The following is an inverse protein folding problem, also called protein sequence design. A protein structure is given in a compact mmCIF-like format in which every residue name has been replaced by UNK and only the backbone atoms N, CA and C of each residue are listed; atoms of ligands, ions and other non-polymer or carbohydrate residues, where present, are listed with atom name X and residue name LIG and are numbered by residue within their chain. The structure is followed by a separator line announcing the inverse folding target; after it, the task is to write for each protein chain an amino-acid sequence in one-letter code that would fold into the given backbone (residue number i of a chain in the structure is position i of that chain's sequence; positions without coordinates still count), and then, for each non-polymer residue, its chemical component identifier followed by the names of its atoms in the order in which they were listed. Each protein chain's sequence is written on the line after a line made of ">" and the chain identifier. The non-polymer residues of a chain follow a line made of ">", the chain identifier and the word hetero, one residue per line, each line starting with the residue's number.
data_IF_950557781244
#
_entry.id   IF_950557781244
#
_cell.length_a   1.000
_cell.length_b   1.000
_cell.length_c   1.000
_cell.angle_alpha   90.00
_cell.angle_beta   90.00
_cell.angle_gamma   90.00
#
_symmetry.space_group_name_H-M   'P 1'
#
loop_
_entity.id
_entity.type
_entity.pdbx_description
1 polymer ?
#
# COMPACT_ATOMS: atom_id res chain seq x y z
N UNK A 1 0.14 16.49 5.86
CA UNK A 1 -1.33 15.35 6.83
C UNK A 1 -0.63 14.30 7.61
N UNK A 2 0.81 13.62 7.53
CA UNK A 2 1.20 13.34 8.73
C UNK A 2 1.75 13.92 10.19
N UNK A 3 2.56 15.11 9.83
CA UNK A 3 2.58 15.81 10.86
C UNK A 3 1.86 16.08 11.88
N UNK A 4 0.46 16.29 11.30
CA UNK A 4 -0.80 16.79 12.00
C UNK A 4 -1.33 15.33 12.85
N UNK A 5 -1.21 14.33 12.18
CA UNK A 5 -1.50 12.62 12.30
C UNK A 5 -0.58 12.67 13.96
N UNK A 6 0.72 12.92 13.55
CA UNK A 6 1.43 12.59 15.03
C UNK A 6 1.12 13.40 16.21
N UNK A 7 0.97 14.96 15.59
CA UNK A 7 0.57 15.72 16.87
C UNK A 7 -0.39 15.73 17.82
N UNK A 8 -1.65 15.10 16.71
CA UNK A 8 -2.74 14.71 17.13
C UNK A 8 -2.77 13.14 18.48
N UNK A 9 -1.57 12.01 17.23
CA UNK A 9 -1.95 11.32 18.73
C UNK A 9 -0.67 10.96 19.85
N UNK A 10 0.20 12.12 19.71
CA UNK A 10 1.22 12.54 20.89
C UNK A 10 0.47 13.24 22.05
N UNK A 11 -1.09 13.79 21.40
CA UNK A 11 -2.33 14.52 22.97
C UNK A 11 -3.02 13.09 23.62
N UNK A 12 -3.08 12.64 22.75
CA UNK A 12 -3.80 11.30 23.28
C UNK A 12 -2.75 9.62 24.16
N UNK A 13 -1.52 10.69 24.07
CA UNK A 13 -0.49 9.20 24.49
C UNK A 13 -0.09 9.71 25.86
N UNK A 14 0.60 9.21 26.93
CA UNK A 14 1.27 9.44 27.88
C UNK A 14 2.43 10.03 27.56
N UNK A 15 3.71 10.43 28.61
CA UNK A 15 4.44 10.68 28.36
C UNK A 15 5.65 9.53 27.97
N UNK A 16 5.27 8.24 29.09
CA UNK A 16 6.10 7.45 28.44
C UNK A 16 5.48 6.68 27.49
N UNK A 17 4.46 7.28 26.48
CA UNK A 17 3.33 6.33 25.86
C UNK A 17 4.88 5.56 24.15
N UNK A 18 4.22 5.11 23.75
CA UNK A 18 4.44 4.14 22.30
C UNK A 18 3.61 4.13 21.16
N UNK A 19 4.36 4.40 20.33
CA UNK A 19 3.24 4.38 18.74
C UNK A 19 3.68 3.36 18.08
N UNK A 20 3.07 2.51 17.45
CA UNK A 20 3.25 1.50 16.24
C UNK A 20 2.42 2.32 15.50
N UNK A 21 3.63 1.81 14.32
CA UNK A 21 2.79 2.53 12.65
C UNK A 21 3.16 0.89 11.70
N UNK A 22 2.37 1.24 11.22
CA UNK A 22 2.26 -0.12 9.87
C UNK A 22 1.93 0.90 8.83
N UNK A 23 2.70 1.04 7.77
CA UNK A 23 2.64 1.52 6.94
C UNK A 23 3.30 1.01 5.49
N UNK A 24 2.72 1.46 4.21
CA UNK A 24 3.48 1.07 2.79
C UNK A 24 3.71 2.60 2.56
N UNK A 25 5.39 2.18 1.81
CA UNK A 25 5.54 3.54 1.52
C UNK A 25 5.89 3.55 -0.10
N UNK A 26 6.83 4.30 -0.61
CA UNK A 26 7.28 4.28 -2.08
C UNK A 26 8.90 3.22 -1.62
N UNK A 27 8.90 2.24 -2.45
CA UNK A 27 10.19 1.53 -2.59
C UNK A 27 11.40 2.22 -3.38
N UNK A 28 12.62 1.51 -3.22
CA UNK A 28 13.61 1.90 -3.93
C UNK A 28 13.92 1.90 -5.38
N UNK A 29 12.90 1.21 -6.07
CA UNK A 29 12.71 1.65 -7.12
C UNK A 29 11.09 2.29 -7.55
N UNK A 30 11.11 2.79 -7.22
CA UNK A 30 9.93 3.46 -7.60
C UNK A 30 10.17 4.48 -8.57
N UNK A 31 9.50 4.70 -9.53
CA UNK A 31 9.72 5.20 -10.80
C UNK A 31 9.27 6.43 -10.54
N UNK A 32 8.93 7.87 -11.57
CA UNK A 32 8.65 9.26 -11.24
C UNK A 32 7.59 9.45 -11.75
N UNK A 33 6.57 10.11 -10.78
CA UNK A 33 4.93 9.53 -11.10
C UNK A 33 4.21 10.15 -12.95
N UNK A 34 5.63 11.34 -12.96
CA UNK A 34 5.32 11.42 -14.31
C UNK A 34 4.82 10.81 -15.55
N UNK A 35 5.97 9.49 -15.46
CA UNK A 35 6.05 8.08 -16.27
C UNK A 35 4.65 7.03 -15.76
N UNK A 36 3.41 7.51 -14.89
CA UNK A 36 2.85 6.80 -14.40
C UNK A 36 1.75 7.33 -14.69
N UNK A 37 1.10 6.79 -15.86
CA UNK A 37 -0.75 7.51 -16.71
C UNK A 37 -1.56 6.62 -15.87
N UNK A 38 -2.16 6.97 -15.03
CA UNK A 38 -3.90 6.16 -14.45
C UNK A 38 -4.61 6.64 -15.39
N UNK A 39 -4.60 6.80 -16.32
CA UNK A 39 -6.05 7.42 -16.89
C UNK A 39 -5.85 6.78 -18.65
N UNK A 40 -4.50 6.38 -19.00
CA UNK A 40 -4.05 6.33 -20.16
C UNK A 40 -3.56 4.55 -20.37
N UNK A 41 -3.61 3.46 -18.97
CA UNK A 41 -3.12 2.47 -19.49
C UNK A 41 -3.22 1.47 -20.58
N UNK A 42 -3.97 1.69 -21.80
CA UNK A 42 -3.62 1.20 -22.45
C UNK A 42 -2.38 1.69 -23.94
N UNK A 43 -2.12 3.31 -23.02
CA UNK A 43 -1.02 3.64 -24.18
C UNK A 43 0.38 3.51 -23.21
N UNK A 44 0.48 2.10 -22.12
CA UNK A 44 1.48 2.70 -21.81
C UNK A 44 2.66 1.37 -21.80
N UNK A 45 3.77 1.08 -22.30
CA UNK A 45 4.61 0.59 -22.71
C UNK A 45 4.51 -1.50 -23.24
N UNK A 46 4.08 -1.93 -21.92
CA UNK A 46 4.05 -3.31 -21.82
C UNK A 46 3.10 -3.72 -20.63
N UNK A 47 2.33 -4.39 -20.67
CA UNK A 47 1.17 -4.53 -19.65
C UNK A 47 2.25 -5.07 -18.33
N UNK A 48 3.38 -5.12 -18.37
CA UNK A 48 4.29 -6.23 -17.52
C UNK A 48 5.07 -4.96 -17.14
N UNK A 49 5.40 -3.90 -17.47
CA UNK A 49 6.08 -2.65 -17.16
C UNK A 49 6.04 -1.83 -15.63
N UNK A 50 6.55 -1.42 -14.95
CA UNK A 50 6.22 -1.03 -13.73
C UNK A 50 5.61 0.03 -14.05
N UNK A 51 5.57 0.97 -14.92
CA UNK A 51 4.90 1.78 -15.24
C UNK A 51 2.93 1.66 -15.49
N UNK A 52 2.69 0.56 -15.98
CA UNK A 52 1.17 -0.17 -16.17
C UNK A 52 0.78 -0.79 -14.78
N UNK A 53 2.03 -1.34 -14.02
CA UNK A 53 1.35 -2.03 -12.89
C UNK A 53 1.42 -0.59 -11.97
N UNK A 54 2.15 0.19 -11.65
CA UNK A 54 1.86 1.18 -10.71
C UNK A 54 0.36 1.92 -11.03
N UNK A 55 0.45 2.30 -12.67
CA UNK A 55 -1.05 3.41 -12.73
C UNK A 55 -2.21 2.22 -12.88
N UNK A 56 -2.29 1.20 -12.71
CA UNK A 56 -3.19 -0.07 -12.24
C UNK A 56 -3.93 -0.40 -10.73
N UNK A 57 -1.96 0.40 -9.75
CA UNK A 57 -2.38 0.34 -8.61
C UNK A 57 -3.17 1.51 -8.07
N UNK A 58 -3.39 3.06 -9.18
CA UNK A 58 -3.47 3.76 -9.23
C UNK A 58 -4.73 4.02 -8.83
N UNK A 59 -5.38 3.27 -10.33
CA UNK A 59 -6.81 3.32 -10.81
C UNK A 59 -7.37 2.27 -9.45
N UNK A 60 -7.33 1.78 -9.05
CA UNK A 60 -7.43 0.62 -7.92
C UNK A 60 -8.13 1.67 -6.31
N UNK A 61 -6.79 2.48 -6.42
CA UNK A 61 -6.55 3.37 -5.34
C UNK A 61 -6.51 4.90 -5.55
N UNK A 62 -7.69 5.27 -5.83
CA UNK A 62 -7.36 6.74 -6.40
C UNK A 62 -7.61 7.60 -5.10
N UNK A 63 -6.49 8.34 -5.62
CA UNK A 63 -6.46 9.18 -4.21
C UNK A 63 -5.74 9.12 -3.28
N UNK A 64 -5.00 7.58 -2.91
CA UNK A 64 -4.30 7.36 -2.25
C UNK A 64 -2.91 8.02 -1.95
N UNK A 65 -2.36 8.43 -1.25
CA UNK A 65 -0.71 9.34 -1.26
C UNK A 65 0.23 8.32 -0.18
N UNK A 66 0.86 8.02 -0.94
CA UNK A 66 2.43 7.22 -0.03
C UNK A 66 3.09 7.59 0.15
N UNK A 67 3.82 7.76 1.45
CA UNK A 67 5.40 8.42 1.78
C UNK A 67 6.23 7.98 0.67
N UNK A 68 7.44 8.60 0.47
CA UNK A 68 8.64 8.53 -0.34
C UNK A 68 9.69 7.87 1.00
N UNK A 69 9.51 6.55 1.02
CA UNK A 69 10.68 5.80 2.21
C UNK A 69 9.63 6.32 3.83
N UNK A 70 10.39 5.16 4.56
CA UNK A 70 9.96 5.75 5.83
C UNK A 70 11.13 6.60 6.81
N UNK A 71 11.70 7.37 5.56
CA UNK A 71 12.23 8.57 6.57
C UNK A 71 11.57 9.90 6.62
N UNK A 72 10.77 9.77 5.20
CA UNK A 72 9.73 10.82 5.28
C UNK A 72 8.68 11.11 6.49
N UNK A 73 8.22 9.38 6.63
CA UNK A 73 7.46 9.55 7.98
C UNK A 73 8.08 9.56 9.42
N UNK A 74 9.45 9.38 9.19
CA UNK A 74 10.18 9.45 10.46
C UNK A 74 10.30 11.05 10.99
N UNK A 75 10.80 11.51 10.30
CA UNK A 75 10.67 13.00 9.61
C UNK A 75 9.72 13.84 10.05
N UNK A 76 8.20 13.12 10.06
CA UNK A 76 7.00 14.22 10.45
C UNK A 76 6.95 13.69 12.05
N UNK A 77 7.24 12.53 11.89
CA UNK A 77 6.94 12.21 13.83
C UNK A 77 7.98 12.76 15.07
N UNK A 78 9.22 13.19 14.11
CA UNK A 78 10.53 13.43 14.69
C UNK A 78 10.21 14.86 15.88
N UNK A 79 9.08 15.71 15.66
CA UNK A 79 8.89 16.61 16.51
C UNK A 79 7.65 16.33 18.15
N UNK A 80 7.46 14.96 17.98
CA UNK A 80 6.59 14.62 19.08
C UNK A 80 7.44 13.13 19.12
N UNK A 81 7.88 12.72 18.16
CA UNK A 81 8.27 11.10 18.66
C UNK A 81 9.77 10.69 18.48
N UNK A 82 10.50 9.85 18.85
CA UNK A 82 11.32 9.21 18.76
C UNK A 82 11.58 7.83 18.01
N UNK A 83 11.89 7.58 16.97
CA UNK A 83 11.98 6.19 16.27
C UNK A 83 12.51 5.40 17.21
N UNK A 84 11.98 4.11 17.62
CA UNK A 84 12.80 3.15 18.65
C UNK A 84 13.11 2.09 17.82
N UNK A 85 12.24 1.29 16.61
CA UNK A 85 12.87 0.48 15.96
C UNK A 85 12.07 0.71 14.39
N UNK A 86 12.90 0.01 13.72
CA UNK A 86 12.29 0.10 12.00
C UNK A 86 12.87 -1.17 11.62
N UNK A 87 11.40 -1.99 10.81
CA UNK A 87 11.29 -3.55 9.78
C UNK A 87 10.78 -3.49 8.86
N UNK A 88 11.29 -3.93 7.74
CA UNK A 88 10.61 -3.88 6.77
C UNK A 88 10.06 -5.23 6.65
N UNK A 89 8.29 -5.27 6.48
CA UNK A 89 7.76 -5.98 6.52
C UNK A 89 7.43 -6.85 5.17
N UNK A 90 8.27 -6.30 4.28
CA UNK A 90 7.98 -6.58 2.38
C UNK A 90 7.88 -7.86 2.17
N UNK A 91 8.65 -8.93 2.76
CA UNK A 91 8.99 -10.60 2.88
C UNK A 91 7.59 -10.97 2.84
N UNK A 92 6.91 -10.57 4.62
CA UNK A 92 5.63 -10.94 4.96
C UNK A 92 4.59 -10.57 4.85
N UNK A 93 4.58 -9.28 3.82
CA UNK A 93 3.44 -8.74 2.55
C UNK A 93 3.44 -9.90 1.56
N UNK A 94 4.25 -10.26 0.45
CA UNK A 94 4.85 -11.11 -0.48
C UNK A 94 3.76 -12.15 0.19
N UNK A 95 4.24 -12.83 1.04
CA UNK A 95 3.53 -14.29 1.51
C UNK A 95 2.68 -14.23 1.54
N UNK A 96 1.49 -13.10 2.38
CA UNK A 96 0.36 -12.97 2.93
C UNK A 96 -0.31 -12.71 1.51
N UNK A 97 -0.25 -12.04 0.44
CA UNK A 97 -0.60 -11.72 -0.55
C UNK A 97 -0.44 -13.19 -1.62
N UNK A 98 0.37 -13.94 -1.45
CA UNK A 98 0.93 -15.38 -2.54
C UNK A 98 -0.27 -16.36 -1.24
N UNK A 99 -0.57 -15.92 -0.59
CA UNK A 99 -1.53 -17.21 0.36
C UNK A 99 -2.89 -16.51 -0.19
N UNK A 100 -3.33 -15.54 -0.04
CA UNK A 100 -4.51 -14.89 -0.81
C UNK A 100 -4.59 -15.18 -1.92
N UNK A 101 -4.10 -15.21 -3.25
CA UNK A 101 -4.53 -15.17 -4.15
C UNK A 101 -4.51 -17.07 -4.61
N UNK A 102 -3.56 -17.99 -3.90
CA UNK A 102 -3.98 -19.18 -3.14
C UNK A 102 -5.46 -19.27 -2.79
N UNK A 103 -5.91 -18.34 -1.80
CA UNK A 103 -7.15 -18.89 -1.50
C UNK A 103 -8.24 -18.88 -2.45
N UNK A 104 -8.16 -17.39 -2.95
CA UNK A 104 -9.13 -16.75 -3.77
C UNK A 104 -8.77 -17.88 -5.11
N UNK A 105 -7.55 -18.08 -5.41
CA UNK A 105 -8.33 -19.26 -6.69
C UNK A 105 -8.68 -21.18 -6.59
N UNK A 106 -8.60 -21.54 -5.11
CA UNK A 106 -9.30 -22.57 -4.63
C UNK A 106 -10.67 -22.60 -4.90
N UNK A 107 -10.67 -23.56 -5.57
CA UNK A 107 -12.31 -24.20 -6.08
C UNK A 107 -13.14 -24.09 -4.73
N UNK A 108 -14.07 -23.59 -4.84
CA UNK A 108 -15.32 -23.44 -3.90
C UNK A 108 -16.98 -23.34 -4.28
N UNK A 109 -17.53 -23.96 -3.62
CA UNK A 109 -18.94 -23.86 -4.40
C UNK A 109 -19.84 -22.63 -4.02
N UNK A 110 -19.19 -21.97 -3.12
CA UNK A 110 -19.58 -20.36 -2.62
C UNK A 110 -18.97 -19.58 -3.43
N UNK A 111 -17.58 -19.78 -3.60
CA UNK A 111 -17.07 -18.82 -4.69
C UNK A 111 -17.55 -18.74 -5.99
N UNK A 112 -18.30 -20.09 -6.94
CA UNK A 112 -18.89 -20.03 -8.03
C UNK A 112 -20.11 -19.16 -7.95
N UNK A 113 -21.02 -19.48 -6.52
CA UNK A 113 -22.09 -18.46 -6.54
C UNK A 113 -21.97 -17.17 -6.77
N UNK A 114 -20.94 -16.87 -5.95
CA UNK A 114 -20.64 -15.27 -5.73
C UNK A 114 -19.98 -14.81 -6.93
N UNK A 115 -19.24 -15.58 -7.07
CA UNK A 115 -19.09 -15.08 -8.82
C UNK A 115 -20.13 -14.98 -9.98
N UNK A 116 -20.96 -16.06 -9.93
CA UNK A 116 -22.43 -15.53 -10.74
C UNK A 116 -23.08 -14.53 -10.26
N UNK A 117 -23.11 -13.79 -8.72
CA UNK A 117 -23.64 -12.67 -8.50
C UNK A 117 -23.23 -11.71 -9.12
N UNK A 118 -21.70 -11.45 -8.64
CA UNK A 118 -21.25 -10.52 -9.49
C UNK A 118 -20.94 -10.16 -11.20
N UNK A 119 -21.17 -11.45 -11.78
CA UNK A 119 -21.56 -11.03 -12.83
C UNK A 119 -21.81 -10.02 -13.71
N UNK A 120 -23.15 -9.68 -13.73
CA UNK A 120 -23.60 -8.25 -14.25
C UNK A 120 -22.60 -7.28 -14.02
N UNK A 121 -22.13 -6.87 -12.72
CA UNK A 121 -21.50 -5.69 -12.74
C UNK A 121 -19.80 -6.20 -13.23
N UNK A 122 -19.15 -7.35 -13.72
CA UNK A 122 -18.45 -7.58 -14.26
C UNK A 122 -18.31 -7.65 -15.82
N UNK A 123 -19.69 -7.47 -15.93
CA UNK A 123 -20.12 -7.48 -17.88
C UNK A 123 -20.46 -5.75 -17.72
N UNK A 124 -20.77 -5.04 -17.13
CA UNK A 124 -21.20 -3.61 -17.38
C UNK A 124 -19.71 -2.73 -16.80
N UNK A 125 -19.00 -3.29 -15.98
CA UNK A 125 -17.76 -2.00 -15.92
C UNK A 125 -16.45 -2.37 -15.68
N UNK A 126 -15.79 -2.38 -16.40
CA UNK A 126 -14.45 -2.51 -17.01
C UNK A 126 -13.26 -2.47 -16.33
N UNK A 127 -13.57 -1.05 -15.12
CA UNK A 127 -12.49 -0.80 -13.72
C UNK A 127 -12.89 -2.21 -12.66
N UNK A 128 -14.08 -2.57 -12.85
CA UNK A 128 -14.53 -3.92 -11.82
C UNK A 128 -13.49 -4.95 -12.38
N UNK A 129 -13.74 -5.53 -13.54
CA UNK A 129 -13.17 -6.38 -14.36
C UNK A 129 -11.53 -6.16 -14.51
N UNK A 130 -10.77 -4.81 -14.38
CA UNK A 130 -9.73 -5.05 -14.22
C UNK A 130 -9.18 -5.36 -13.07
N UNK A 131 -9.84 -4.59 -11.75
CA UNK A 131 -9.16 -4.89 -10.35
C UNK A 131 -9.32 -6.44 -10.44
N UNK A 132 -10.88 -7.09 -10.23
CA UNK A 132 -11.08 -8.69 -10.16
C UNK A 132 -10.01 -9.24 -10.69
N UNK A 133 -9.45 -9.06 -11.75
CA UNK A 133 -8.46 -10.21 -12.58
C UNK A 133 -7.05 -9.45 -12.18
N UNK A 134 -6.94 -8.67 -11.51
CA UNK A 134 -5.21 -8.13 -11.97
C UNK A 134 -4.82 -7.26 -10.72
N UNK A 135 -5.77 -7.02 -9.63
CA UNK A 135 -5.55 -6.33 -8.28
C UNK A 135 -4.17 -6.85 -7.62
N UNK A 136 -5.11 -8.05 -7.02
CA UNK A 136 -4.25 -8.63 -6.30
C UNK A 136 -2.47 -8.72 -6.89
N UNK A 137 -2.78 -9.69 -7.93
CA UNK A 137 -1.40 -9.96 -8.71
C UNK A 137 -0.02 -8.73 -8.91
N UNK A 138 -0.69 -7.47 -9.35
CA UNK A 138 -0.39 -6.36 -9.05
C UNK A 138 0.12 -6.12 -7.95
N UNK A 139 -0.30 -5.99 -6.81
CA UNK A 139 0.15 -5.91 -5.34
C UNK A 139 1.36 -6.10 -5.36
N UNK A 140 1.15 -7.57 -5.78
CA UNK A 140 2.25 -9.02 -5.36
C UNK A 140 3.91 -7.73 -5.96
N UNK A 141 3.25 -8.33 -7.53
CA UNK A 141 4.24 -7.62 -8.49
C UNK A 141 5.34 -6.65 -7.75
N UNK A 142 4.26 -5.09 -7.53
CA UNK A 142 5.22 -4.51 -6.99
C UNK A 142 6.28 -4.87 -5.31
N UNK A 143 5.92 -4.52 -4.47
CA UNK A 143 6.46 -5.69 -3.60
C UNK A 143 7.49 -6.53 -3.74
N UNK A 144 7.32 -7.35 -4.81
CA UNK A 144 8.75 -8.33 -5.60
C UNK A 144 9.54 -7.51 -6.15
N UNK A 145 9.44 -6.46 -7.09
CA UNK A 145 10.02 -6.05 -7.68
C UNK A 145 11.03 -4.25 -7.14
N UNK A 146 10.16 -4.21 -5.61
CA UNK A 146 10.65 -3.21 -4.88
C UNK A 146 10.29 -1.90 -5.32
N UNK A 147 9.22 -1.53 -5.73
CA UNK A 147 8.05 -0.23 -6.26
C UNK A 147 7.46 -0.02 -5.19
N UNK A 148 7.53 -0.62 -4.24
CA UNK A 148 6.41 -0.54 -2.90
C UNK A 148 7.59 -1.22 -1.78
N UNK A 149 7.47 -0.49 -0.51
CA UNK A 149 7.69 -1.46 0.47
C UNK A 149 6.64 -1.21 1.39
N UNK A 150 6.75 -1.69 2.72
CA UNK A 150 6.04 -1.87 3.99
C UNK A 150 7.18 -1.64 5.21
N UNK A 151 6.06 -0.59 5.94
CA UNK A 151 7.47 -0.72 6.96
C UNK A 151 6.21 -0.61 8.35
N UNK A 152 7.38 -1.44 9.61
CA UNK A 152 6.51 -1.40 10.91
C UNK A 152 7.81 -0.20 11.82
N UNK A 153 7.02 0.67 11.80
CA UNK A 153 7.53 1.37 12.76
C UNK A 153 7.20 2.09 14.47
N UNK A 154 7.98 1.44 15.57
CA UNK A 154 7.98 1.73 16.59
C UNK A 154 8.38 2.68 16.76
N UNK A 155 7.53 4.18 17.81
CA UNK A 155 8.03 5.24 18.35
C UNK A 155 7.87 5.43 20.02
N UNK A 156 8.24 6.15 20.37
CA UNK A 156 8.37 6.34 21.72
C UNK A 156 7.90 8.16 21.76
N UNK A 157 7.42 8.59 22.35
CA UNK A 157 6.57 9.77 22.85
C UNK A 157 7.91 10.96 23.44
N UNK A 158 8.51 12.00 22.81
CA UNK A 158 9.07 12.44 23.18
C UNK A 158 8.43 13.52 24.70
N UNK A 159 9.45 13.70 25.46
CA UNK A 159 8.76 14.58 26.71
C UNK A 159 8.47 15.68 26.07
N UNK A 160 7.69 16.70 26.11
CA UNK A 160 7.62 17.74 25.92
C UNK A 160 8.29 19.12 26.31
N UNK A 161 8.91 19.90 25.59
CA UNK A 161 9.83 20.79 26.24
C UNK A 161 9.40 21.48 27.23
N UNK A 162 9.91 21.46 28.24
CA UNK A 162 9.79 21.92 29.98
C UNK A 162 9.56 23.29 29.85
#
# INVERSE_FOLDING_TARGET
>A
MYRGFFGRVATLLPDDGRLYVQTMVWGRNMIPEEQIDIEALQGLPARDSDAYILALLGRQFPGSWLPFGQQQVVRCAEPEFRLMSSSSGRLDYIETITQWNARIGAPSLRKKLLKLQLLPRWLTSGDFRLAFTSGVSANKVCFERELLDHYRLVFEKQPGPV
#
